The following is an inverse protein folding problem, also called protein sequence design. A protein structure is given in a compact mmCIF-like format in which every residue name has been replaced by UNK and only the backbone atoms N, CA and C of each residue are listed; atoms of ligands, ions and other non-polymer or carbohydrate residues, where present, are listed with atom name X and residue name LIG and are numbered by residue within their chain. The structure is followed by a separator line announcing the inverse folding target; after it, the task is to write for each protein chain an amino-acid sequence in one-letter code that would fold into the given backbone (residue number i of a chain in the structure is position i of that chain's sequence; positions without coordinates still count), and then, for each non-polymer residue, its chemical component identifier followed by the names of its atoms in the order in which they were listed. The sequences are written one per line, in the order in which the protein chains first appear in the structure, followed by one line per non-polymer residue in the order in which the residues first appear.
data_IF_548275611823
#
_entry.id   IF_548275611823
#
_cell.length_a   1.000
_cell.length_b   1.000
_cell.length_c   1.000
_cell.angle_alpha   90.00
_cell.angle_beta   90.00
_cell.angle_gamma   90.00
#
_symmetry.space_group_name_H-M   'P 1'
#
loop_
_entity.id
_entity.type
_entity.pdbx_description
1 polymer ?
#
# COMPACT_ATOMS: atom_id res chain seq x y z
N UNK A 1 -6.88 -16.63 -20.47
CA UNK A 1 -7.29 -14.98 -19.89
C UNK A 1 -8.39 -14.83 -19.19
N UNK A 2 -9.39 -15.98 -18.84
CA UNK A 2 -10.85 -15.32 -18.20
C UNK A 2 -10.51 -15.51 -16.72
N UNK A 3 -9.45 -15.72 -16.00
CA UNK A 3 -9.45 -15.99 -14.84
C UNK A 3 -8.97 -14.93 -14.14
N UNK A 4 -7.72 -13.34 -14.72
CA UNK A 4 -7.12 -12.71 -14.29
C UNK A 4 -8.05 -11.13 -14.08
N UNK A 5 -9.20 -10.95 -15.23
CA UNK A 5 -9.93 -9.84 -14.96
C UNK A 5 -10.60 -9.67 -13.75
N UNK A 6 -11.37 -10.77 -13.51
CA UNK A 6 -12.22 -10.64 -11.94
C UNK A 6 -11.01 -10.25 -10.90
N UNK A 7 -9.80 -10.81 -10.70
CA UNK A 7 -9.27 -10.39 -10.14
C UNK A 7 -8.24 -9.25 -10.13
N UNK A 8 -8.45 -8.22 -10.79
CA UNK A 8 -8.17 -7.31 -11.04
C UNK A 8 -8.90 -6.09 -11.00
N UNK A 9 -10.36 -6.45 -11.34
CA UNK A 9 -11.15 -5.71 -11.05
C UNK A 9 -11.57 -5.89 -9.30
N UNK A 10 -11.44 -6.58 -8.73
CA UNK A 10 -11.15 -6.59 -7.34
C UNK A 10 -10.40 -5.71 -6.66
N UNK A 11 -9.47 -6.49 -7.29
CA UNK A 11 -7.87 -5.20 -6.65
C UNK A 11 -7.99 -3.93 -6.72
N UNK A 12 -8.74 -3.28 -7.98
CA UNK A 12 -8.53 -2.30 -8.49
C UNK A 12 -10.04 -1.56 -7.54
N UNK A 13 -11.62 -2.50 -7.06
CA UNK A 13 -12.53 -1.92 -6.46
C UNK A 13 -12.10 -1.83 -5.06
N UNK A 14 -10.97 -2.99 -4.38
CA UNK A 14 -10.28 -2.77 -2.94
C UNK A 14 -9.76 -2.09 -3.22
N UNK A 15 -8.52 -1.11 -3.64
CA UNK A 15 -7.81 -0.58 -3.54
C UNK A 15 -8.49 0.80 -3.19
N UNK A 16 -9.66 1.06 -4.62
CA UNK A 16 -10.63 2.37 -4.35
C UNK A 16 -10.62 2.63 -3.47
N UNK A 17 -11.51 1.77 -2.83
CA UNK A 17 -12.26 1.99 -1.83
C UNK A 17 -11.59 2.35 -0.29
N UNK A 18 -10.41 1.34 0.05
CA UNK A 18 -9.31 1.74 0.81
C UNK A 18 -8.44 3.48 0.66
N UNK A 19 -8.55 3.38 -0.59
CA UNK A 19 -8.50 5.25 -0.48
C UNK A 19 -9.20 5.77 -0.11
N UNK A 20 -10.65 5.85 -0.72
CA UNK A 20 -11.89 6.51 -0.43
C UNK A 20 -11.93 6.77 1.17
N UNK A 21 -12.08 5.37 1.78
CA UNK A 21 -12.62 5.21 3.55
C UNK A 21 -11.09 6.15 4.17
N UNK A 22 -9.75 6.06 3.25
CA UNK A 22 -8.69 6.21 4.18
C UNK A 22 -8.20 7.86 3.95
N UNK A 23 -8.92 8.46 2.86
CA UNK A 23 -8.71 9.84 2.62
C UNK A 23 -10.22 10.86 3.64
N UNK A 24 -11.08 9.68 3.49
CA UNK A 24 -12.23 10.25 4.29
C UNK A 24 -11.80 10.66 6.30
N UNK A 25 -11.94 9.02 6.76
CA UNK A 25 -11.13 8.72 8.15
C UNK A 25 -10.19 8.44 8.93
N UNK A 26 -8.89 8.67 7.91
CA UNK A 26 -7.83 8.40 8.35
C UNK A 26 -7.61 6.89 8.57
N UNK A 27 -8.41 5.66 8.42
CA UNK A 27 -8.11 4.65 8.97
C UNK A 27 -8.07 3.66 7.60
N UNK A 28 -7.39 2.58 7.55
CA UNK A 28 -7.51 1.15 6.96
C UNK A 28 -8.07 0.09 7.57
N UNK A 29 -9.17 -0.39 7.53
CA UNK A 29 -10.23 -1.32 7.75
C UNK A 29 -9.11 -2.65 7.91
N UNK A 30 -9.54 -3.64 8.67
CA UNK A 30 -8.89 -5.09 8.23
C UNK A 30 -9.53 -6.04 7.62
N UNK A 31 -10.93 -5.57 7.24
CA UNK A 31 -12.14 -5.91 6.70
C UNK A 31 -11.95 -5.71 5.26
N UNK A 32 -11.25 -4.51 5.06
CA UNK A 32 -11.15 -4.68 3.06
C UNK A 32 -9.54 -4.83 2.95
N UNK A 33 -8.08 -5.01 3.62
CA UNK A 33 -6.95 -5.22 3.51
C UNK A 33 -7.20 -6.23 3.79
N UNK A 34 -7.78 -7.32 4.48
CA UNK A 34 -7.44 -8.85 4.56
C UNK A 34 -7.70 -9.45 3.45
N UNK A 35 -8.98 -9.26 2.92
CA UNK A 35 -9.48 -9.39 1.46
C UNK A 35 -8.17 -9.07 0.14
N UNK A 36 -7.67 -7.78 0.26
CA UNK A 36 -7.06 -7.46 -0.84
C UNK A 36 -5.32 -8.87 -0.47
N UNK A 37 -4.98 -8.96 0.62
CA UNK A 37 -4.07 -9.31 0.86
C UNK A 37 -4.26 -11.26 -0.07
N UNK A 38 -5.07 -12.05 0.64
CA UNK A 38 -5.54 -13.07 0.29
C UNK A 38 -5.79 -13.02 -1.27
N UNK A 39 -6.40 -11.90 -1.75
CA UNK A 39 -6.98 -12.34 -3.17
C UNK A 39 -5.66 -12.24 -3.93
N UNK A 40 -4.26 -11.45 -3.48
CA UNK A 40 -3.17 -11.19 -4.21
C UNK A 40 -2.26 -12.42 -4.44
N UNK A 41 -2.53 -13.27 -3.26
CA UNK A 41 -2.01 -14.59 -3.16
C UNK A 41 -2.44 -15.58 -3.76
N UNK A 42 -4.24 -15.85 -3.88
CA UNK A 42 -4.69 -16.85 -4.52
C UNK A 42 -4.47 -16.19 -5.93
N UNK A 43 -4.76 -14.87 -6.53
CA UNK A 43 -3.87 -14.16 -8.14
C UNK A 43 -2.83 -15.02 -8.67
N UNK A 44 -1.73 -14.97 -7.38
CA UNK A 44 -0.67 -15.73 -7.82
C UNK A 44 -0.64 -16.76 -7.87
N UNK A 45 -1.27 -17.36 -7.01
CA UNK A 45 -1.69 -19.02 -7.11
C UNK A 45 -2.14 -19.53 -8.63
N UNK A 46 -3.53 -18.54 -9.24
CA UNK A 46 -4.15 -18.76 -9.98
C UNK A 46 -3.48 -19.20 -11.36
N UNK A 47 -2.85 -17.97 -11.58
CA UNK A 47 -2.42 -16.58 -12.85
C UNK A 47 -1.00 -17.51 -12.97
N UNK A 48 -0.04 -17.48 -12.31
CA UNK A 48 1.08 -17.09 -12.01
C UNK A 48 1.80 -18.16 -10.84
N UNK A 49 2.01 -19.24 -10.95
CA UNK A 49 1.90 -20.08 -10.00
C UNK A 49 3.25 -19.96 -9.35
N UNK A 50 3.99 -19.79 -10.29
CA UNK A 50 6.14 -19.89 -10.60
C UNK A 50 6.03 -18.34 -9.30
N UNK A 51 5.23 -16.97 -9.58
CA UNK A 51 5.60 -16.37 -8.80
C UNK A 51 5.06 -16.07 -7.43
N UNK A 52 4.04 -17.64 -7.19
CA UNK A 52 3.49 -17.47 -5.35
C UNK A 52 4.91 -17.43 -4.70
N UNK A 53 5.97 -17.55 -4.87
CA UNK A 53 6.90 -17.60 -3.35
C UNK A 53 7.29 -16.07 -3.27
N UNK A 54 7.48 -15.45 -4.48
CA UNK A 54 7.33 -13.93 -5.00
C UNK A 54 6.61 -13.06 -4.14
N UNK A 55 5.08 -13.50 -4.41
CA UNK A 55 4.33 -12.79 -3.54
C UNK A 55 4.09 -12.96 -2.33
N UNK A 56 4.21 -13.98 -1.68
CA UNK A 56 4.21 -14.22 -0.20
C UNK A 56 5.87 -13.58 0.34
N UNK A 57 6.33 -13.28 0.20
CA UNK A 57 8.29 -12.59 0.62
C UNK A 57 7.89 -11.42 0.03
N UNK A 58 6.91 -11.06 -1.15
CA UNK A 58 6.28 -9.84 -0.92
C UNK A 58 5.25 -9.24 -0.14
N UNK A 59 4.61 -10.22 0.85
CA UNK A 59 3.31 -9.79 1.94
C UNK A 59 4.47 -9.71 3.16
N UNK A 60 5.47 -10.67 3.32
CA UNK A 60 5.90 -10.78 4.29
C UNK A 60 6.90 -9.90 4.19
N UNK A 61 7.99 -9.24 3.36
CA UNK A 61 8.65 -8.24 3.36
C UNK A 61 8.01 -6.52 3.54
N UNK A 62 7.07 -6.56 2.71
CA UNK A 62 6.14 -5.23 2.70
C UNK A 62 5.29 -5.26 4.37
N UNK A 63 5.21 -6.27 5.49
CA UNK A 63 4.49 -6.81 6.55
C UNK A 63 5.83 -6.05 7.40
N UNK A 64 6.83 -6.27 7.04
CA UNK A 64 7.87 -6.48 7.76
C UNK A 64 8.90 -5.13 7.96
N UNK A 65 8.72 -4.97 6.48
CA UNK A 65 9.80 -3.44 6.52
C UNK A 65 8.74 -1.93 7.37
N UNK A 66 7.67 -2.28 7.06
CA UNK A 66 6.30 -0.97 7.83
C UNK A 66 6.19 -1.42 9.23
N UNK A 67 6.52 -2.71 9.49
CA UNK A 67 6.34 -2.92 11.05
C UNK A 67 7.86 -2.91 11.70
N UNK A 68 8.60 -3.11 11.31
CA UNK A 68 9.99 -2.27 12.22
C UNK A 68 9.98 -0.91 12.17
N UNK A 69 9.74 -0.43 10.90
CA UNK A 69 9.45 1.44 11.43
C UNK A 69 8.49 1.67 12.34
N UNK A 70 7.14 1.26 12.17
CA UNK A 70 6.10 1.83 13.09
C UNK A 70 6.49 1.11 14.36
N UNK A 71 7.25 0.20 15.36
CA UNK A 71 7.23 -0.25 16.33
C UNK A 71 9.00 0.65 16.79
N UNK A 72 10.04 0.43 15.96
CA UNK A 72 10.80 1.23 15.83
C UNK A 72 10.49 2.95 16.38
N UNK A 73 9.72 3.26 16.04
CA UNK A 73 9.15 4.74 16.00
C UNK A 73 8.52 5.06 17.32
N UNK A 74 7.33 3.86 17.33
CA UNK A 74 6.73 3.96 18.69
C UNK A 74 7.15 3.80 19.70
N UNK A 75 8.85 3.00 20.22
CA UNK A 75 9.51 2.67 21.17
C UNK A 75 10.40 4.07 21.32
N UNK A 76 10.85 4.69 20.29
CA UNK A 76 11.65 5.69 20.63
C UNK A 76 10.71 6.88 20.59
N UNK A 77 9.66 6.88 20.31
CA UNK A 77 9.02 7.91 20.45
C UNK A 77 7.90 8.48 21.33
N UNK A 78 7.16 7.14 21.71
CA UNK A 78 5.93 6.84 22.82
C UNK A 78 4.98 7.39 22.18
N UNK A 79 4.68 7.44 20.29
CA UNK A 79 4.01 8.56 19.64
C UNK A 79 3.91 7.64 18.20
N UNK A 80 2.31 7.52 17.91
CA UNK A 80 2.08 6.76 16.88
C UNK A 80 2.38 7.51 15.57
N UNK A 81 3.65 7.27 14.87
CA UNK A 81 3.85 7.80 13.56
C UNK A 81 3.08 7.69 12.22
N UNK A 82 3.23 6.51 12.14
CA UNK A 82 2.05 5.84 10.65
C UNK A 82 1.58 4.77 11.19
N UNK A 83 0.60 5.31 10.38
CA UNK A 83 -0.65 3.95 11.07
C UNK A 83 -0.47 2.56 11.10
N UNK A 84 -0.95 1.57 11.77
CA UNK A 84 -0.56 0.42 11.54
C UNK A 84 -1.25 -0.48 10.52
N UNK A 85 -2.67 0.19 10.06
CA UNK A 85 -3.19 0.11 8.85
C UNK A 85 -2.41 0.20 7.67
N UNK A 86 -1.43 0.84 7.73
CA UNK A 86 -0.75 1.25 6.51
C UNK A 86 0.40 0.16 6.16
N UNK A 87 0.86 -0.35 7.37
CA UNK A 87 1.41 -1.55 7.03
C UNK A 87 0.63 -2.63 7.01
N UNK A 88 0.05 -2.89 7.33
CA UNK A 88 -1.15 -4.42 6.53
C UNK A 88 -1.25 -3.91 4.94
N UNK A 89 -1.45 -2.50 4.52
CA UNK A 89 -1.98 -2.14 3.42
C UNK A 89 -0.82 -2.78 2.29
N UNK A 90 0.67 -2.01 3.34
CA UNK A 90 1.91 -2.49 2.07
C UNK A 90 1.91 -3.86 2.13
N UNK A 91 1.18 -4.47 3.40
CA UNK A 91 1.82 -6.13 2.61
C UNK A 91 0.96 -6.99 1.88
N UNK A 92 -0.36 -6.61 1.62
CA UNK A 92 -1.26 -6.42 0.76
C UNK A 92 -0.94 -6.22 -0.71
N UNK A 93 -0.50 -5.27 -0.42
CA UNK A 93 0.48 -4.59 -1.89
C UNK A 93 1.61 -5.49 -2.70
N UNK A 94 2.07 -5.91 -1.40
CA UNK A 94 3.51 -6.85 -1.35
C UNK A 94 2.93 -8.38 -2.13
N UNK A 95 1.42 -8.30 -2.04
CA UNK A 95 1.19 -9.54 -2.46
C UNK A 95 0.84 -9.75 -3.93
N UNK A 96 0.43 -8.39 -4.07
CA UNK A 96 0.15 -7.96 -5.81
C UNK A 96 1.16 -8.13 -6.43
N UNK A 97 1.98 -6.89 -6.26
CA UNK A 97 3.10 -6.67 -6.79
C UNK A 97 4.46 -7.08 -6.58
N UNK A 98 4.64 -8.16 -6.01
CA UNK A 98 5.93 -9.15 -5.48
C UNK A 98 7.11 -8.15 -4.70
N UNK A 99 7.71 -8.83 -3.94
CA UNK A 99 8.95 -8.31 -3.54
C UNK A 99 9.76 -7.17 -4.32
N UNK A 100 9.85 -7.35 -5.44
CA UNK A 100 10.49 -6.56 -6.24
C UNK A 100 10.37 -5.48 -6.73
N UNK A 101 8.82 -4.60 -6.70
CA UNK A 101 8.43 -3.62 -6.71
C UNK A 101 8.00 -2.80 -5.83
N UNK A 102 8.24 -3.45 -4.31
CA UNK A 102 7.91 -2.80 -3.11
C UNK A 102 8.84 -1.76 -2.99
N UNK A 103 10.43 -1.51 -3.13
CA UNK A 103 11.10 -0.27 -2.77
C UNK A 103 10.61 0.46 -3.74
N UNK A 104 9.99 0.54 -5.13
CA UNK A 104 9.57 1.17 -6.30
C UNK A 104 8.20 1.78 -5.47
N UNK A 105 7.62 1.25 -4.83
CA UNK A 105 6.33 1.60 -4.30
C UNK A 105 6.29 2.76 -3.34
N UNK A 106 7.11 1.73 -2.37
CA UNK A 106 7.17 3.05 -1.21
C UNK A 106 7.99 4.16 -1.53
N UNK A 107 9.02 4.27 -2.07
CA UNK A 107 9.72 5.40 -2.77
C UNK A 107 8.33 6.34 -3.67
N UNK A 108 7.58 5.69 -4.28
CA UNK A 108 6.66 6.59 -4.99
C UNK A 108 5.33 7.19 -3.84
N UNK A 109 5.35 6.45 -3.32
CA UNK A 109 4.35 6.62 -1.95
C UNK A 109 4.96 7.67 -0.96
N UNK A 110 6.32 7.62 -0.59
CA UNK A 110 6.97 8.85 -0.07
C UNK A 110 7.03 9.92 -0.86
N UNK A 111 7.80 9.91 -2.31
CA UNK A 111 7.87 10.82 -2.96
C UNK A 111 6.01 12.25 -3.49
N UNK A 112 5.01 11.40 -3.29
CA UNK A 112 3.74 11.73 -2.96
C UNK A 112 3.59 12.61 -1.93
N UNK A 113 4.27 12.27 -0.82
CA UNK A 113 3.25 12.14 0.99
C UNK A 113 4.66 13.50 0.93
N UNK A 114 5.47 13.74 0.63
CA UNK A 114 6.38 14.72 0.45
C UNK A 114 6.00 15.71 -0.21
N UNK A 115 5.46 15.03 -1.47
CA UNK A 115 5.25 16.50 -2.14
C UNK A 115 4.21 17.06 -1.82
N UNK A 116 2.66 16.76 -1.26
CA UNK A 116 1.42 16.82 -1.08
C UNK A 116 2.26 18.14 0.34
N UNK A 117 2.81 17.50 1.26
CA UNK A 117 3.82 18.49 2.68
C UNK A 117 3.91 19.79 1.78
N UNK A 118 5.23 19.98 1.10
CA UNK A 118 6.05 20.87 0.54
C UNK A 118 4.37 21.87 0.34
N UNK A 119 3.70 21.48 -0.56
CA UNK A 119 2.27 22.22 -1.18
C UNK A 119 1.60 22.82 -0.01
N UNK A 120 1.21 21.93 0.86
CA UNK A 120 0.33 21.95 2.50
C UNK A 120 1.44 23.29 2.88
N UNK A 121 2.54 23.13 3.20
CA UNK A 121 3.75 24.36 3.76
C UNK A 121 3.07 25.76 2.92
N UNK A 122 3.21 25.54 1.49
CA UNK A 122 3.80 26.67 0.56
C UNK A 122 2.42 27.30 0.77
N UNK A 123 1.13 26.83 0.92
CA UNK A 123 -0.49 26.97 0.56
C UNK A 123 -0.78 27.60 1.99
N UNK A 124 -0.46 26.92 3.44
CA UNK A 124 -1.44 26.85 4.27
C UNK A 124 -0.41 27.63 5.51
N UNK A 125 0.65 27.10 5.31
CA UNK A 125 2.10 27.53 6.56
C UNK A 125 1.97 25.97 7.60
N UNK A 126 2.53 26.41 8.56
CA UNK A 126 2.92 25.47 9.64
C UNK A 126 1.59 24.65 9.96
N UNK A 127 0.34 25.53 9.86
CA UNK A 127 -0.66 25.04 10.13
C UNK A 127 -1.11 23.23 9.89
N UNK A 128 -0.47 23.20 8.58
CA UNK A 128 -0.79 21.87 7.65
C UNK A 128 0.41 20.91 8.58
N UNK A 129 0.93 21.30 9.03
CA UNK A 129 1.97 20.32 9.85
C UNK A 129 1.09 19.47 11.00
N UNK A 130 -0.16 19.84 11.12
CA UNK A 130 -0.56 19.54 13.14
C UNK A 130 -1.48 18.65 12.59
N UNK A 131 -2.21 18.60 11.17
CA UNK A 131 -2.65 17.40 10.64
C UNK A 131 -2.06 16.30 10.49
N UNK A 132 -2.23 15.14 11.04
CA UNK A 132 -1.49 13.80 10.40
C UNK A 132 -1.76 13.37 9.21
N UNK A 133 -0.84 13.43 8.38
CA UNK A 133 -1.27 12.81 6.54
C UNK A 133 -2.05 11.56 6.59
N UNK A 134 -3.25 11.27 6.13
CA UNK A 134 -3.00 9.67 6.14
C UNK A 134 -2.04 9.50 4.89
N UNK A 135 -1.06 8.64 5.16
CA UNK A 135 -0.01 7.42 4.15
C UNK A 135 -0.98 6.88 3.19
N UNK A 136 -2.17 5.95 3.40
CA UNK A 136 -3.17 5.16 2.87
C UNK A 136 -3.27 5.77 1.68
N UNK A 137 -3.49 7.05 1.03
CA UNK A 137 -4.21 7.57 -0.28
C UNK A 137 -2.99 7.64 -0.85
N UNK A 138 -1.91 8.04 -0.64
CA UNK A 138 -0.32 7.79 -1.51
C UNK A 138 0.28 6.27 -1.48
N UNK A 139 -0.05 5.54 -0.79
CA UNK A 139 0.28 4.24 -0.86
C UNK A 139 -0.77 3.51 -2.60
N UNK A 140 -1.94 3.30 -1.95
CA UNK A 140 -3.05 3.19 -3.27
C UNK A 140 -2.71 3.69 -4.58
N UNK A 141 -2.24 5.16 -4.71
CA UNK A 141 -1.97 5.74 -5.94
C UNK A 141 -0.76 5.44 -6.14
N UNK A 142 0.23 5.42 -5.43
CA UNK A 142 1.77 3.95 -5.76
C UNK A 142 0.99 2.59 -6.37
N UNK A 143 0.45 2.13 -5.96
CA UNK A 143 -0.04 0.57 -6.15
C UNK A 143 -0.83 0.98 -7.36
N UNK A 144 -1.83 1.49 -7.65
CA UNK A 144 -2.32 1.92 -9.19
C UNK A 144 -1.02 1.99 -10.26
N UNK A 145 -0.63 3.01 -10.23
CA UNK A 145 0.87 3.27 -11.00
C UNK A 145 1.66 2.03 -10.89
N UNK A 146 2.19 1.54 -10.02
CA UNK A 146 3.01 0.34 -10.18
C UNK A 146 2.19 -1.03 -10.90
N UNK A 147 1.02 -0.64 -10.42
CA UNK A 147 0.03 -1.97 -11.19
C UNK A 147 0.41 -1.75 -12.10
N UNK A 148 -0.28 -0.78 -13.14
CA UNK A 148 0.46 -0.61 -14.69
C UNK A 148 1.48 -1.31 -15.06
N UNK A 149 2.49 -1.30 -14.17
CA UNK A 149 3.80 -1.68 -14.54
C UNK A 149 4.02 -3.34 -14.41
N UNK A 150 3.87 -3.86 -12.92
CA UNK A 150 3.36 -5.06 -12.83
C UNK A 150 2.28 -5.98 -13.60
N UNK A 151 0.88 -5.25 -13.65
CA UNK A 151 0.44 -6.55 -13.61
C UNK A 151 -0.42 -6.34 -15.28
N UNK A 152 0.31 -4.98 -15.69
CA UNK A 152 -0.69 -4.68 -17.33
C UNK A 152 0.74 -5.27 -18.51
N UNK A 153 2.27 -4.83 -17.84
CA UNK A 153 3.27 -5.05 -18.34
C UNK A 153 3.81 -6.07 -18.91
N UNK A 154 3.30 -7.44 -17.45
CA UNK A 154 3.89 -9.04 -17.64
C UNK A 154 5.05 -9.34 -17.94
N UNK A 155 5.64 -9.18 -16.92
CA UNK A 155 7.05 -9.52 -16.16
C UNK A 155 6.92 -10.05 -14.83
#
# INVERSE_FOLDING_TARGET
MDATLPFLILYACLSVLLFLWDAKHGLLPDRFTCPLLWSGLLFSQVCNPDCLADALWGAIIGYGTFAVIYWGYRILRHKEGLGYGDVKFLAALGAWHTWTFLPRLVFLAASFACGAVVVGLLMRGKESLKNPLPFGPFLAAAGFVVGWDSLLAGR
#
